data_IF_512943733285
#
_entry.id   IF_512943733285
#
_cell.length_a   1.000
_cell.length_b   1.000
_cell.length_c   1.000
_cell.angle_alpha   90.00
_cell.angle_beta   90.00
_cell.angle_gamma   90.00
#
_symmetry.space_group_name_H-M   'P 1'
#
loop_
_entity.id
_entity.type
_entity.pdbx_description
1 polymer ?
#
# COMPACT_ATOMS: atom_id res chain seq x y z
N UNK A 1 -17.35 -30.64 54.49
CA UNK A 1 -18.31 -29.58 53.94
C UNK A 1 -17.91 -27.87 53.75
N UNK A 2 -17.98 -27.85 52.58
CA UNK A 2 -18.30 -26.22 51.97
C UNK A 2 -19.05 -25.96 50.83
N UNK A 3 -20.22 -25.71 50.52
CA UNK A 3 -21.03 -25.21 49.53
C UNK A 3 -20.63 -24.99 48.18
N UNK A 4 -20.89 -25.40 46.94
CA UNK A 4 -20.73 -24.79 45.85
C UNK A 4 -21.04 -23.54 45.52
N UNK A 5 -20.76 -22.39 45.05
CA UNK A 5 -20.71 -21.04 44.91
C UNK A 5 -21.96 -21.03 43.70
N UNK A 6 -22.96 -20.86 43.43
CA UNK A 6 -23.75 -20.78 42.24
C UNK A 6 -23.07 -19.64 41.14
N UNK A 7 -22.72 -20.57 40.18
CA UNK A 7 -22.23 -19.39 39.28
C UNK A 7 -23.59 -19.50 38.23
N UNK A 8 -24.44 -18.33 38.00
CA UNK A 8 -25.47 -17.85 37.21
C UNK A 8 -24.88 -17.94 35.74
N UNK A 9 -25.83 -18.33 34.85
CA UNK A 9 -25.56 -18.90 33.50
C UNK A 9 -26.30 -17.54 32.74
N UNK A 10 -25.64 -17.43 31.79
CA UNK A 10 -25.71 -16.35 30.48
C UNK A 10 -25.34 -14.97 30.97
N UNK A 11 -24.42 -14.36 30.63
CA UNK A 11 -24.32 -12.77 30.77
C UNK A 11 -24.26 -12.91 28.46
N UNK A 12 -25.24 -13.04 28.05
CA UNK A 12 -25.06 -13.16 26.82
C UNK A 12 -24.43 -11.12 26.32
N UNK A 13 -23.56 -11.88 25.94
CA UNK A 13 -22.61 -10.51 25.23
C UNK A 13 -23.34 -9.74 24.62
N UNK A 14 -23.22 -8.78 24.37
CA UNK A 14 -24.03 -7.72 23.85
C UNK A 14 -24.15 -7.78 22.27
N UNK A 15 -25.19 -7.94 21.75
CA UNK A 15 -25.12 -8.05 20.28
C UNK A 15 -24.21 -6.97 19.79
N UNK A 16 -23.00 -7.45 19.15
CA UNK A 16 -22.11 -6.42 17.92
C UNK A 16 -23.06 -5.38 17.55
N UNK A 17 -23.03 -4.11 18.11
CA UNK A 17 -23.46 -3.28 16.98
C UNK A 17 -22.72 -3.20 16.07
N UNK A 18 -22.72 -4.47 15.10
CA UNK A 18 -22.65 -4.24 13.42
C UNK A 18 -23.11 -2.88 13.13
N UNK A 19 -21.82 -2.23 12.60
CA UNK A 19 -21.71 -0.72 12.25
C UNK A 19 -22.55 -0.73 10.77
N UNK A 20 -24.15 -0.79 11.13
CA UNK A 20 -24.65 -0.49 9.77
C UNK A 20 -24.28 0.94 9.40
N UNK A 21 -24.15 0.91 8.44
CA UNK A 21 -23.07 2.11 7.32
C UNK A 21 -24.45 3.20 7.26
N UNK A 22 -24.24 4.13 7.29
CA UNK A 22 -25.69 5.00 7.72
C UNK A 22 -25.93 5.13 5.91
N UNK A 23 -27.55 5.79 6.35
CA UNK A 23 -28.09 6.31 4.95
C UNK A 23 -27.29 6.75 4.40
N UNK A 24 -26.62 8.27 4.42
CA UNK A 24 -25.80 9.05 3.58
C UNK A 24 -24.88 8.86 3.38
N UNK A 25 -23.72 7.40 3.76
CA UNK A 25 -23.22 6.80 3.64
C UNK A 25 -23.29 6.31 2.31
N UNK A 26 -24.79 5.10 2.11
CA UNK A 26 -25.27 4.58 1.58
C UNK A 26 -25.61 5.28 0.33
N UNK A 27 -26.33 6.50 0.18
CA UNK A 27 -26.33 7.44 -0.83
C UNK A 27 -25.29 7.58 -1.39
N UNK A 28 -24.24 8.27 -0.83
CA UNK A 28 -22.91 8.84 -1.53
C UNK A 28 -22.42 7.66 -2.45
N UNK A 29 -22.30 6.24 -2.13
CA UNK A 29 -21.73 5.08 -2.44
C UNK A 29 -22.27 4.90 -3.50
N UNK A 30 -23.71 5.03 -3.69
CA UNK A 30 -24.53 4.56 -5.02
C UNK A 30 -24.39 5.94 -5.75
N UNK A 31 -24.49 6.71 -5.61
CA UNK A 31 -24.29 8.28 -6.42
C UNK A 31 -22.78 8.23 -6.81
N UNK A 32 -21.27 7.78 -6.37
CA UNK A 32 -20.22 7.55 -6.87
C UNK A 32 -20.28 6.18 -7.55
N UNK A 33 -20.83 5.13 -7.38
CA UNK A 33 -20.64 3.63 -8.28
C UNK A 33 -21.73 4.16 -9.54
N UNK A 34 -22.62 5.11 -9.44
CA UNK A 34 -23.70 5.23 -10.56
C UNK A 34 -22.54 6.37 -11.54
N UNK A 35 -22.18 7.02 -10.93
CA UNK A 35 -21.18 7.90 -11.49
C UNK A 35 -20.62 7.82 -12.51
N UNK A 36 -19.61 6.92 -11.89
CA UNK A 36 -18.36 6.39 -12.35
C UNK A 36 -18.99 5.67 -13.51
N UNK A 37 -19.89 4.55 -13.28
CA UNK A 37 -20.25 3.48 -13.96
C UNK A 37 -20.70 3.74 -15.15
N UNK A 38 -21.58 4.98 -15.33
CA UNK A 38 -21.88 5.97 -16.51
C UNK A 38 -20.58 6.82 -17.31
N UNK A 39 -19.57 7.22 -16.42
CA UNK A 39 -19.05 8.08 -16.72
C UNK A 39 -17.85 7.02 -17.82
N UNK A 40 -17.83 5.84 -16.93
CA UNK A 40 -16.66 4.80 -17.99
C UNK A 40 -17.09 4.16 -19.07
N UNK A 41 -18.28 3.69 -18.82
CA UNK A 41 -18.83 3.44 -19.64
C UNK A 41 -19.31 4.08 -21.26
N UNK A 42 -19.72 5.15 -20.89
CA UNK A 42 -19.50 6.47 -22.01
C UNK A 42 -18.29 6.45 -22.76
N UNK A 43 -17.01 7.11 -22.00
CA UNK A 43 -15.78 7.18 -22.18
C UNK A 43 -15.53 5.83 -22.79
N UNK A 44 -15.11 4.72 -21.86
CA UNK A 44 -14.67 3.33 -22.57
C UNK A 44 -15.49 3.24 -24.00
N UNK A 45 -17.26 3.59 -24.13
CA UNK A 45 -17.07 3.34 -25.59
C UNK A 45 -17.12 4.72 -26.51
N UNK A 46 -16.81 5.53 -26.47
CA UNK A 46 -16.57 6.28 -27.12
C UNK A 46 -14.86 6.29 -28.34
N UNK A 47 -14.18 5.36 -27.38
CA UNK A 47 -12.74 5.31 -27.07
C UNK A 47 -12.79 4.09 -27.97
N UNK A 48 -13.58 3.01 -27.76
CA UNK A 48 -13.67 1.52 -29.05
C UNK A 48 -14.21 2.31 -30.46
N UNK A 49 -14.85 2.75 -29.90
CA UNK A 49 -15.60 3.02 -31.17
C UNK A 49 -14.90 3.81 -32.25
N UNK A 50 -14.00 5.34 -31.87
CA UNK A 50 -13.16 5.85 -32.17
C UNK A 50 -11.82 5.52 -31.62
N UNK A 51 -10.61 4.79 -31.82
CA UNK A 51 -9.55 4.20 -31.05
C UNK A 51 -8.42 5.90 -31.33
N UNK A 52 -8.58 6.21 -32.51
CA UNK A 52 -7.86 7.68 -32.64
C UNK A 52 -8.36 8.49 -32.09
N UNK A 53 -8.97 8.30 -31.04
CA UNK A 53 -9.64 9.64 -29.94
C UNK A 53 -10.29 10.35 -30.59
N UNK A 54 -10.88 10.56 -31.68
CA UNK A 54 -11.67 11.90 -32.61
C UNK A 54 -12.27 12.28 -32.10
N UNK A 55 -13.33 11.58 -31.06
CA UNK A 55 -15.04 11.96 -30.96
C UNK A 55 -14.56 12.59 -29.11
N UNK A 56 -13.58 12.80 -28.60
CA UNK A 56 -13.26 13.17 -27.81
C UNK A 56 -11.96 14.20 -27.74
N UNK A 57 -11.71 14.44 -28.79
CA UNK A 57 -10.82 15.58 -29.11
C UNK A 57 -9.23 15.46 -28.37
N UNK A 58 -8.96 13.96 -28.55
CA UNK A 58 -7.84 13.59 -27.65
C UNK A 58 -7.26 12.93 -28.68
N UNK A 59 -6.03 13.50 -29.10
CA UNK A 59 -4.93 13.16 -29.67
C UNK A 59 -4.00 12.22 -29.27
N UNK A 60 -3.93 10.69 -30.12
CA UNK A 60 -3.11 9.29 -29.55
C UNK A 60 -1.54 10.22 -29.23
N UNK A 61 -1.12 11.02 -29.28
CA UNK A 61 0.29 11.71 -29.03
C UNK A 61 0.33 11.84 -27.50
N UNK A 62 -0.10 12.04 -26.72
CA UNK A 62 -0.55 12.50 -25.21
C UNK A 62 -0.20 11.45 -24.42
N UNK A 63 -0.26 9.94 -25.24
CA UNK A 63 -0.23 9.02 -24.58
C UNK A 63 1.61 8.51 -24.45
N UNK A 64 2.64 9.12 -25.09
CA UNK A 64 4.15 9.13 -25.28
C UNK A 64 4.43 8.23 -25.80
N UNK A 65 3.78 7.70 -26.54
CA UNK A 65 4.17 6.05 -27.20
C UNK A 65 3.63 4.62 -26.60
N UNK A 66 2.92 4.92 -25.12
CA UNK A 66 2.41 3.82 -24.41
C UNK A 66 1.57 2.92 -24.94
N UNK A 67 0.92 3.58 -25.63
CA UNK A 67 0.13 2.50 -26.67
C UNK A 67 -0.36 3.23 -28.18
N UNK A 68 -0.69 2.41 -29.38
CA UNK A 68 -0.86 2.76 -30.56
C UNK A 68 -1.86 3.68 -31.40
N UNK A 69 -2.88 3.62 -30.33
CA UNK A 69 -4.18 4.12 -30.10
C UNK A 69 -4.87 3.95 -28.33
N UNK A 70 -6.24 4.20 -28.48
CA UNK A 70 -7.09 3.96 -27.35
C UNK A 70 -7.58 3.06 -27.42
N UNK A 71 -7.63 2.01 -28.43
CA UNK A 71 -8.49 1.04 -28.37
C UNK A 71 -8.59 0.04 -26.41
N UNK A 72 -7.34 -0.49 -26.52
CA UNK A 72 -7.05 -1.12 -25.08
C UNK A 72 -7.34 -0.08 -24.16
N UNK A 73 -7.19 0.94 -23.72
CA UNK A 73 -7.21 1.64 -22.70
C UNK A 73 -9.00 2.06 -23.03
N UNK A 74 -9.45 2.26 -24.02
CA UNK A 74 -11.36 2.40 -24.12
C UNK A 74 -12.09 0.83 -23.46
N UNK A 75 -11.21 -0.34 -23.96
CA UNK A 75 -11.53 -1.57 -23.66
C UNK A 75 -11.66 -1.88 -21.65
N UNK A 76 -10.68 -1.61 -21.40
CA UNK A 76 -10.24 -1.33 -20.01
C UNK A 76 -11.44 -0.60 -19.47
N UNK A 77 -11.43 0.64 -19.78
CA UNK A 77 -12.39 2.04 -19.18
C UNK A 77 -14.00 1.26 -19.07
N UNK A 78 -13.97 0.94 -20.69
CA UNK A 78 -15.28 -0.18 -19.69
C UNK A 78 -16.09 -1.24 -19.16
N UNK A 79 -15.13 -2.00 -19.64
CA UNK A 79 -15.28 -2.85 -18.62
C UNK A 79 -15.09 -2.45 -16.85
N UNK A 80 -14.49 -1.38 -16.95
CA UNK A 80 -14.71 -0.94 -15.48
C UNK A 80 -15.52 0.03 -15.03
N UNK A 81 -16.39 0.06 -16.29
CA UNK A 81 -17.80 0.58 -16.10
C UNK A 81 -19.03 -0.19 -15.75
N UNK A 82 -18.20 -1.57 -16.56
CA UNK A 82 -19.47 -2.66 -16.15
C UNK A 82 -19.03 -3.25 -14.61
N UNK A 83 -18.25 -3.14 -14.19
CA UNK A 83 -17.93 -3.49 -13.11
C UNK A 83 -18.41 -2.61 -11.78
N UNK A 84 -18.28 -1.05 -12.19
CA UNK A 84 -18.80 -0.03 -11.25
C UNK A 84 -20.41 -0.46 -10.94
N UNK A 85 -21.19 -0.23 -12.64
CA UNK A 85 -22.90 -0.38 -12.63
C UNK A 85 -22.95 -1.81 -11.80
N UNK A 86 -22.68 -3.35 -11.74
CA UNK A 86 -22.69 -4.17 -11.00
C UNK A 86 -22.22 -3.89 -10.11
N UNK A 87 -21.68 -3.45 -9.09
CA UNK A 87 -21.24 -2.97 -8.20
C UNK A 87 -22.53 -1.87 -7.19
N UNK A 88 -22.74 -0.94 -8.18
CA UNK A 88 -23.77 -0.06 -7.83
C UNK A 88 -25.34 -0.91 -7.55
N UNK A 89 -25.91 -2.28 -8.63
CA UNK A 89 -27.00 -2.85 -8.26
C UNK A 89 -26.71 -3.63 -7.01
N UNK A 90 -25.46 -4.37 -7.03
CA UNK A 90 -25.02 -4.92 -5.64
C UNK A 90 -25.86 -4.31 -4.06
N UNK A 91 -25.07 -2.83 -4.45
CA UNK A 91 -25.22 -2.49 -3.24
C UNK A 91 -26.53 -1.92 -3.15
N UNK A 92 -26.93 -1.72 -4.30
CA UNK A 92 -28.64 -0.87 -4.15
C UNK A 92 -29.68 -2.14 -3.82
N UNK A 93 -29.24 -3.21 -4.06
CA UNK A 93 -30.51 -4.31 -3.80
C UNK A 93 -29.81 -5.32 -2.78
N UNK A 94 -28.81 -4.62 -1.65
CA UNK A 94 -27.78 -4.88 -0.31
C UNK A 94 -27.64 -6.86 -0.44
N UNK A 95 -26.91 -6.88 -1.47
CA UNK A 95 -26.59 -8.30 -1.50
C UNK A 95 -25.75 -8.94 -0.99
N UNK A 96 -25.27 -10.02 -0.49
CA UNK A 96 -24.28 -10.59 0.51
C UNK A 96 -22.72 -10.46 0.04
N UNK A 97 -22.49 -10.17 -1.14
CA UNK A 97 -21.24 -9.17 -1.69
C UNK A 97 -21.32 -8.00 -1.95
N UNK A 98 -22.42 -7.23 -1.38
CA UNK A 98 -22.34 -5.65 -1.72
C UNK A 98 -20.95 -5.03 -1.70
N UNK A 99 -20.29 -5.20 -0.59
CA UNK A 99 -18.61 -4.94 -0.04
C UNK A 99 -17.91 -5.25 -1.08
N UNK A 100 -17.61 -6.30 -1.24
CA UNK A 100 -17.01 -6.86 -2.15
C UNK A 100 -16.80 -6.26 -3.65
N UNK A 101 -18.04 -6.06 -4.42
CA UNK A 101 -18.30 -5.14 -5.64
C UNK A 101 -17.93 -3.98 -5.20
N UNK A 102 -18.27 -3.24 -4.32
CA UNK A 102 -18.01 -1.66 -4.27
C UNK A 102 -16.45 -1.70 -3.96
N UNK A 103 -16.01 -2.49 -3.22
CA UNK A 103 -14.11 -1.99 -2.68
C UNK A 103 -13.89 -2.70 -3.94
N UNK A 104 -14.22 -3.58 -4.85
CA UNK A 104 -13.28 -4.08 -6.13
C UNK A 104 -13.26 -3.14 -7.24
N UNK A 105 -14.50 -2.56 -7.46
CA UNK A 105 -15.18 -1.37 -8.27
C UNK A 105 -14.42 0.28 -8.02
N UNK A 106 -14.30 0.53 -7.14
CA UNK A 106 -13.50 1.74 -6.79
C UNK A 106 -12.18 1.70 -6.73
N UNK A 107 -11.59 0.64 -6.42
CA UNK A 107 -9.76 -0.21 -6.24
C UNK A 107 -9.63 0.03 -7.52
N UNK A 108 -10.18 -0.69 -8.78
CA UNK A 108 -10.20 -0.59 -10.14
C UNK A 108 -10.15 0.61 -10.78
N UNK A 109 -11.10 1.60 -10.19
CA UNK A 109 -11.28 3.40 -10.29
C UNK A 109 -9.95 3.47 -10.18
N UNK A 110 -9.22 3.70 -8.90
CA UNK A 110 -8.24 4.06 -8.25
C UNK A 110 -7.21 4.00 -8.64
N UNK A 111 -6.51 2.66 -9.61
CA UNK A 111 -5.82 1.87 -10.20
C UNK A 111 -5.96 2.48 -11.60
N UNK A 112 -6.86 2.19 -12.01
CA UNK A 112 -7.16 3.24 -13.42
C UNK A 112 -6.97 4.60 -13.41
N UNK A 113 -7.04 5.67 -12.59
CA UNK A 113 -6.44 7.28 -12.62
C UNK A 113 -5.29 7.10 -12.55
N UNK A 114 -4.37 6.36 -11.34
CA UNK A 114 -3.05 6.97 -11.01
C UNK A 114 -1.97 6.14 -12.68
N UNK A 115 -2.36 4.38 -12.65
CA UNK A 115 -2.13 4.29 -14.70
C UNK A 115 -2.23 5.44 -15.48
N UNK A 116 -3.31 6.12 -15.48
CA UNK A 116 -3.61 7.01 -16.41
C UNK A 116 -2.61 8.52 -16.44
N UNK A 117 -2.46 9.06 -15.13
CA UNK A 117 -1.96 9.83 -15.21
C UNK A 117 -0.37 9.69 -15.07
N UNK A 118 0.15 8.10 -14.45
CA UNK A 118 1.75 7.83 -15.38
C UNK A 118 1.46 7.75 -16.59
N UNK A 119 0.76 7.23 -17.45
CA UNK A 119 1.17 7.29 -18.93
C UNK A 119 1.21 8.67 -19.57
N UNK A 120 -0.09 9.62 -19.07
CA UNK A 120 0.14 10.71 -19.68
C UNK A 120 1.41 12.00 -18.99
N UNK A 121 2.00 11.37 -17.69
CA UNK A 121 2.88 12.35 -17.22
C UNK A 121 2.50 13.04 -16.54
N UNK A 122 1.07 13.42 -16.69
CA UNK A 122 0.44 15.27 -16.47
C UNK A 122 -0.65 14.74 -15.80
N UNK A 123 -1.16 15.55 -14.50
CA UNK A 123 -1.72 15.46 -13.38
C UNK A 123 -3.20 17.02 -13.95
N UNK A 124 -4.15 16.25 -15.09
CA UNK A 124 -4.72 17.19 -15.36
C UNK A 124 -6.17 17.55 -14.25
N UNK A 125 -6.89 18.36 -14.67
CA UNK A 125 -8.15 18.68 -14.06
C UNK A 125 -9.17 17.63 -13.70
N UNK A 126 -9.56 16.88 -14.92
CA UNK A 126 -10.45 15.96 -15.28
C UNK A 126 -10.16 14.79 -14.04
N UNK A 127 -9.04 14.28 -13.99
CA UNK A 127 -8.26 13.30 -12.95
C UNK A 127 -8.80 13.87 -11.82
N UNK A 128 -8.93 15.32 -11.32
CA UNK A 128 -9.42 15.77 -9.87
C UNK A 128 -11.03 15.46 -9.86
N UNK A 129 -11.68 15.69 -11.17
CA UNK A 129 -13.55 15.52 -10.95
C UNK A 129 -13.56 14.42 -10.75
N UNK A 130 -13.06 13.05 -11.55
CA UNK A 130 -13.06 11.73 -11.55
C UNK A 130 -12.88 11.49 -10.32
N UNK A 131 -11.52 11.48 -9.75
CA UNK A 131 -11.07 10.48 -8.78
C UNK A 131 -11.22 10.94 -7.65
N UNK A 132 -11.65 12.03 -7.38
CA UNK A 132 -12.09 12.75 -5.91
C UNK A 132 -13.26 12.01 -5.23
N UNK A 133 -14.86 11.52 -6.68
CA UNK A 133 -15.45 11.31 -6.28
C UNK A 133 -15.34 9.78 -5.64
N UNK A 134 -14.37 9.17 -6.13
CA UNK A 134 -14.00 7.39 -6.27
C UNK A 134 -13.14 7.55 -4.41
N UNK A 135 -12.47 8.40 -4.64
CA UNK A 135 -12.04 8.71 -2.95
C UNK A 135 -13.20 8.66 -1.93
N UNK A 136 -13.87 9.63 -2.64
CA UNK A 136 -15.05 9.94 -1.60
C UNK A 136 -15.85 8.60 -1.20
N UNK A 137 -16.51 7.63 -2.11
CA UNK A 137 -17.08 6.32 -2.54
C UNK A 137 -16.00 5.32 -1.60
N UNK A 138 -15.14 5.07 -1.42
CA UNK A 138 -14.02 4.33 -1.10
C UNK A 138 -14.38 4.35 0.51
N UNK A 139 -14.28 5.96 1.08
CA UNK A 139 -14.51 6.23 2.28
C UNK A 139 -15.62 5.67 2.63
N UNK A 140 -16.87 6.38 2.02
CA UNK A 140 -18.15 5.89 2.39
C UNK A 140 -18.40 4.18 2.54
N UNK A 141 -17.72 3.42 1.24
CA UNK A 141 -17.29 1.90 1.61
C UNK A 141 -17.20 1.38 2.76
N UNK A 142 -15.85 1.99 3.54
CA UNK A 142 -15.58 1.44 4.68
C UNK A 142 -15.97 0.75 5.54
N UNK A 143 -17.41 1.04 6.48
CA UNK A 143 -18.20 0.67 7.24
C UNK A 143 -18.78 -0.61 6.59
N UNK A 144 -18.90 -1.01 5.37
CA UNK A 144 -19.33 -2.05 4.82
C UNK A 144 -18.45 -3.18 5.08
N UNK A 145 -16.85 -2.99 4.64
CA UNK A 145 -16.15 -4.13 4.84
C UNK A 145 -16.31 -4.76 5.87
N UNK A 146 -15.83 -5.85 6.71
CA UNK A 146 -15.85 -6.09 7.79
C UNK A 146 -14.22 -6.00 8.99
N UNK A 147 -14.42 -6.19 9.91
CA UNK A 147 -13.11 -5.63 10.54
C UNK A 147 -11.88 -6.58 10.61
N UNK A 148 -12.19 -7.95 10.17
CA UNK A 148 -11.31 -8.92 9.92
C UNK A 148 -10.39 -8.44 8.64
N UNK A 149 -11.26 -7.71 7.45
CA UNK A 149 -10.84 -7.96 6.40
C UNK A 149 -10.11 -6.49 6.03
N UNK A 150 -10.47 -5.77 7.07
CA UNK A 150 -9.62 -4.14 7.05
C UNK A 150 -8.39 -4.20 7.81
N UNK A 151 -8.55 -5.11 9.04
CA UNK A 151 -6.80 -5.59 9.42
C UNK A 151 -5.95 -6.20 8.54
N UNK A 152 -6.68 -7.37 7.75
CA UNK A 152 -5.94 -8.16 6.45
C UNK A 152 -5.50 -7.22 5.64
N UNK A 153 -6.36 -6.49 5.14
CA UNK A 153 -5.68 -5.45 4.23
C UNK A 153 -4.94 -4.38 4.69
N UNK A 154 -4.80 -3.83 5.34
CA UNK A 154 -3.45 -3.50 6.40
C UNK A 154 -2.43 -3.51 5.98
N UNK A 155 -2.33 -4.59 6.71
CA UNK A 155 -1.05 -5.28 7.11
C UNK A 155 -0.42 -5.90 5.64
N UNK A 156 -1.21 -6.12 4.70
CA UNK A 156 -1.20 -6.76 3.18
C UNK A 156 -0.72 -5.42 2.13
N UNK A 157 -0.79 -3.88 2.94
CA UNK A 157 0.06 -2.99 2.05
C UNK A 157 1.00 -3.48 2.16
N UNK A 158 1.57 -3.52 3.51
CA UNK A 158 3.47 -3.64 3.53
C UNK A 158 3.82 -4.39 2.49
N UNK A 159 3.43 -5.91 1.83
CA UNK A 159 3.57 -6.32 0.90
C UNK A 159 3.40 -5.76 -0.18
N UNK A 160 2.17 -5.28 -0.47
CA UNK A 160 1.90 -4.37 -1.59
C UNK A 160 2.70 -3.29 -1.96
N UNK A 161 3.26 -2.55 -0.77
CA UNK A 161 4.21 -1.18 -0.93
C UNK A 161 5.59 -1.85 -1.48
N UNK A 162 6.09 -2.90 -1.11
CA UNK A 162 7.10 -3.23 -1.37
C UNK A 162 6.92 -4.04 -2.48
N UNK A 163 6.38 -4.45 -3.14
CA UNK A 163 6.57 -5.04 -5.03
C UNK A 163 5.93 -3.82 -5.47
N UNK A 164 5.18 -2.93 -4.96
CA UNK A 164 5.05 -1.51 -6.04
C UNK A 164 6.52 -0.95 -6.08
N UNK A 165 7.02 -0.44 -4.97
CA UNK A 165 8.96 0.25 -4.06
C UNK A 165 9.95 -0.93 -5.54
N UNK A 166 9.99 -1.86 -5.44
CA UNK A 166 10.62 -2.93 -6.30
C UNK A 166 10.41 -2.87 -7.90
N UNK A 167 9.09 -2.74 -8.42
CA UNK A 167 8.73 -2.60 -9.88
C UNK A 167 9.26 -1.45 -9.75
N UNK A 168 9.00 0.02 -9.26
CA UNK A 168 9.32 1.56 -9.55
C UNK A 168 10.80 1.04 -9.98
N UNK A 169 11.35 0.47 -9.15
CA UNK A 169 13.44 0.40 -9.49
C UNK A 169 13.41 -0.55 -10.20
N UNK A 170 12.61 -1.27 -11.05
CA UNK A 170 12.62 -1.69 -12.72
C UNK A 170 12.47 -0.89 -13.72
N UNK A 171 10.63 -0.17 -13.75
CA UNK A 171 10.29 0.29 -14.48
C UNK A 171 10.77 1.81 -14.43
N UNK A 172 11.49 2.39 -14.08
CA UNK A 172 11.59 3.64 -14.32
C UNK A 172 13.32 3.91 -14.85
N UNK A 173 14.27 3.43 -13.95
CA UNK A 173 15.74 3.10 -14.82
C UNK A 173 15.47 2.93 -16.35
N UNK A 174 14.69 1.76 -16.51
CA UNK A 174 14.25 1.44 -18.17
C UNK A 174 13.74 2.71 -18.87
N UNK A 175 12.96 4.16 -18.46
CA UNK A 175 12.78 5.25 -19.14
C UNK A 175 14.28 6.55 -19.22
N UNK A 176 15.25 5.76 -19.02
CA UNK A 176 16.27 6.68 -19.17
C UNK A 176 17.53 5.63 -19.78
N UNK A 177 17.83 6.97 -20.97
CA UNK A 177 19.03 6.31 -21.82
C UNK A 177 20.11 6.50 -20.89
N UNK A 178 20.73 5.34 -21.27
CA UNK A 178 23.02 5.56 -20.46
C UNK A 178 22.20 5.36 -18.72
N UNK A 179 21.43 5.28 -18.33
CA UNK A 179 20.97 5.18 -16.72
C UNK A 179 21.14 4.13 -16.32
N UNK A 180 22.60 3.74 -15.47
CA UNK A 180 23.41 2.13 -15.08
C UNK A 180 22.33 1.73 -13.53
N UNK A 181 22.22 1.21 -13.48
CA UNK A 181 21.99 0.59 -11.97
C UNK A 181 22.90 0.25 -11.05
N UNK A 182 23.81 -0.18 -11.64
CA UNK A 182 25.27 -0.49 -10.46
C UNK A 182 26.10 0.68 -10.51
N UNK A 183 26.08 1.94 -10.81
CA UNK A 183 27.03 3.18 -11.07
C UNK A 183 25.87 4.76 -10.55
N UNK A 184 24.75 4.50 -10.48
CA UNK A 184 23.69 5.59 -9.83
C UNK A 184 22.85 5.12 -9.01
N UNK A 185 22.71 5.93 -8.39
CA UNK A 185 21.60 5.82 -6.95
C UNK A 185 20.51 6.16 -7.15
N UNK A 186 19.69 5.04 -6.86
CA UNK A 186 17.90 5.41 -7.13
C UNK A 186 17.55 6.83 -6.99
N UNK A 187 18.25 7.59 -5.71
CA UNK A 187 17.86 9.11 -6.17
C UNK A 187 17.84 10.26 -7.20
N UNK A 188 19.12 9.58 -7.83
CA UNK A 188 18.62 10.21 -9.51
C UNK A 188 17.92 10.20 -10.18
N UNK A 189 16.98 9.46 -9.84
CA UNK A 189 15.95 8.87 -10.74
C UNK A 189 14.49 10.28 -10.93
N UNK A 190 14.65 10.96 -9.81
CA UNK A 190 14.19 11.62 -9.12
C UNK A 190 14.95 13.08 -9.02
N UNK A 191 16.28 13.32 -9.32
CA UNK A 191 16.43 14.28 -9.21
C UNK A 191 15.85 16.03 -9.97
N UNK A 192 16.60 16.76 -9.58
CA UNK A 192 16.13 17.77 -10.59
C UNK A 192 17.20 17.71 -11.80
N UNK A 193 16.66 17.83 -13.19
CA UNK A 193 17.03 17.44 -14.30
C UNK A 193 16.74 15.91 -15.02
N UNK A 194 16.35 15.28 -14.02
CA UNK A 194 16.52 13.89 -14.51
C UNK A 194 14.72 13.85 -15.48
N UNK A 195 15.27 13.20 -16.69
CA UNK A 195 13.72 13.14 -17.57
C UNK A 195 12.58 12.21 -16.75
N UNK A 196 13.29 11.18 -15.65
CA UNK A 196 11.70 10.46 -15.02
C UNK A 196 11.63 10.78 -13.93
N UNK A 197 11.68 12.27 -13.54
CA UNK A 197 11.54 13.03 -12.17
C UNK A 197 9.63 12.71 -11.84
N UNK A 198 9.37 13.30 -13.15
CA UNK A 198 7.55 12.90 -13.47
C UNK A 198 6.98 11.64 -12.98
N UNK A 199 7.99 10.81 -13.96
CA UNK A 199 7.08 9.63 -13.80
C UNK A 199 7.44 8.70 -12.44
N UNK A 200 8.53 9.00 -12.16
CA UNK A 200 9.13 8.27 -10.49
C UNK A 200 7.48 9.09 -9.18
N UNK A 201 7.68 10.23 -9.38
CA UNK A 201 6.71 11.22 -8.09
C UNK A 201 5.45 10.35 -8.46
N UNK A 202 4.88 10.37 -9.87
CA UNK A 202 3.42 9.79 -9.61
C UNK A 202 3.82 8.18 -9.35
N UNK A 203 4.25 7.37 -9.93
CA UNK A 203 4.71 6.11 -9.53
C UNK A 203 4.98 5.46 -7.63
N UNK A 204 5.85 6.60 -7.06
CA UNK A 204 5.82 6.67 -5.84
C UNK A 204 4.89 7.37 -4.70
N UNK A 205 3.64 7.58 -5.64
CA UNK A 205 3.07 8.18 -4.90
C UNK A 205 1.66 7.03 -3.78
N UNK A 206 1.37 6.35 -4.86
CA UNK A 206 0.76 4.95 -3.75
C UNK A 206 1.57 4.14 -2.68
N UNK A 207 2.63 4.62 -2.99
CA UNK A 207 3.99 3.78 -1.85
C UNK A 207 3.74 4.76 -0.39
N UNK A 208 3.66 5.71 -0.27
CA UNK A 208 3.44 6.87 0.86
C UNK A 208 2.17 6.33 1.12
N UNK A 209 1.26 5.82 0.45
CA UNK A 209 -0.48 5.93 1.15
C UNK A 209 -0.33 4.09 1.86
N UNK A 210 0.67 3.09 0.89
CA UNK A 210 0.26 2.11 0.99
C UNK A 210 1.01 1.76 2.55
N UNK A 211 2.29 2.14 2.69
CA UNK A 211 3.30 2.13 4.28
C UNK A 211 2.70 2.59 5.09
N UNK A 212 1.76 3.84 5.09
CA UNK A 212 0.95 4.24 6.04
C UNK A 212 0.23 3.51 6.69
N UNK A 213 -1.19 3.03 5.48
CA UNK A 213 -1.88 2.07 5.89
C UNK A 213 -1.27 0.34 6.80
N UNK A 214 -0.16 0.30 6.15
CA UNK A 214 0.63 -0.86 6.79
C UNK A 214 1.12 -0.54 8.31
N UNK A 215 2.03 0.73 8.36
CA UNK A 215 1.99 1.31 9.80
C UNK A 215 1.12 1.28 10.89
N UNK A 216 -0.31 1.86 10.48
CA UNK A 216 -1.61 1.70 11.12
C UNK A 216 -2.16 0.22 11.43
N UNK A 217 -1.81 -0.61 10.54
CA UNK A 217 -2.21 -2.17 10.59
C UNK A 217 -1.03 -2.61 11.67
N UNK A 218 0.46 -2.79 11.54
CA UNK A 218 1.09 -2.89 13.17
C UNK A 218 0.28 -2.35 13.91
N UNK A 219 0.47 -0.90 14.24
CA UNK A 219 0.25 -0.26 15.45
C UNK A 219 -1.57 -1.17 16.36
N UNK A 220 -2.32 -1.46 14.89
CA UNK A 220 -3.59 -2.33 15.44
C UNK A 220 -3.35 -3.75 16.10
N UNK A 221 -2.61 -4.25 15.52
CA UNK A 221 -1.83 -5.35 15.30
C UNK A 221 -0.85 -5.85 16.95
N UNK A 222 -0.41 -4.50 17.46
CA UNK A 222 0.46 -4.50 18.26
C UNK A 222 -0.59 -4.85 20.00
N UNK A 223 -1.77 -5.18 20.04
CA UNK A 223 -2.59 -4.63 21.24
C UNK A 223 -2.26 -4.32 22.42
N UNK A 224 -1.53 -5.05 23.55
CA UNK A 224 -0.83 -4.55 24.72
C UNK A 224 0.74 -4.61 24.50
N UNK A 225 1.34 -5.45 22.95
CA UNK A 225 2.65 -5.58 22.79
C UNK A 225 3.61 -3.85 22.71
N UNK A 226 4.18 -3.42 24.06
CA UNK A 226 4.65 -2.04 23.48
C UNK A 226 5.75 -2.08 22.86
N UNK A 227 6.42 -3.14 22.71
CA UNK A 227 7.29 -2.76 21.06
C UNK A 227 7.13 -2.73 20.07
N UNK A 228 5.60 -3.67 20.19
CA UNK A 228 4.78 -3.50 18.36
C UNK A 228 4.31 -2.23 18.04
N UNK A 229 3.72 -1.40 19.61
CA UNK A 229 3.40 -0.13 19.03
C UNK A 229 4.47 0.43 19.15
N UNK A 230 5.31 1.07 19.90
CA UNK A 230 6.60 1.49 18.74
C UNK A 230 7.07 1.61 17.80
N UNK A 231 7.14 0.33 17.35
CA UNK A 231 7.59 -0.17 15.96
C UNK A 231 6.29 0.52 14.77
N UNK A 232 5.22 0.13 15.11
CA UNK A 232 3.62 0.87 14.20
C UNK A 232 3.92 2.32 13.99
N UNK A 233 4.45 3.06 15.84
CA UNK A 233 4.85 4.20 15.40
C UNK A 233 5.61 5.40 14.34
N UNK A 234 6.82 4.29 14.86
CA UNK A 234 7.89 4.71 13.96
C UNK A 234 7.86 4.50 12.37
N UNK A 235 7.00 3.28 11.92
CA UNK A 235 6.35 2.97 10.49
C UNK A 235 5.29 3.90 9.74
N UNK A 236 4.51 4.69 10.56
CA UNK A 236 3.80 6.08 10.30
C UNK A 236 4.72 7.03 10.66
N UNK A 237 5.70 7.24 11.00
CA UNK A 237 6.87 8.49 10.91
C UNK A 237 7.07 8.40 9.54
N UNK A 238 7.88 6.70 9.66
CA UNK A 238 8.95 6.62 8.43
C UNK A 238 7.78 7.50 7.06
N UNK A 239 6.36 6.70 6.94
CA UNK A 239 5.35 6.60 5.53
C UNK A 239 4.75 8.56 5.78
N UNK A 240 4.97 9.16 6.75
CA UNK A 240 4.32 10.33 7.24
C UNK A 240 5.54 11.08 6.47
N UNK A 241 6.68 11.04 6.12
CA UNK A 241 8.13 11.48 5.71
C UNK A 241 8.11 11.75 3.96
N UNK A 242 7.11 10.55 3.63
CA UNK A 242 6.77 10.18 2.08
C UNK A 242 6.07 11.51 1.90
N UNK A 243 5.65 12.57 2.75
CA UNK A 243 4.70 13.57 1.80
C UNK A 243 6.26 15.03 1.84
N UNK A 244 7.36 14.49 2.40
CA UNK A 244 8.02 15.64 2.33
C UNK A 244 9.14 15.67 1.30
N UNK A 245 9.44 14.34 0.86
CA UNK A 245 10.36 14.18 -0.35
C UNK A 245 9.87 14.64 -1.80
N UNK A 246 8.95 15.11 -2.01
CA UNK A 246 8.65 15.93 -3.05
C UNK A 246 9.08 16.88 -2.99
N UNK A 247 9.70 17.98 -2.30
CA UNK A 247 10.07 19.13 -1.68
C UNK A 247 11.81 18.99 -1.09
N UNK A 248 12.07 17.67 -1.25
CA UNK A 248 13.74 17.62 -1.27
C UNK A 248 14.33 16.51 -2.02
N UNK A 249 14.01 16.44 -3.50
CA UNK A 249 14.51 16.33 -4.66
C UNK A 249 16.57 16.40 -4.39
N UNK A 250 17.49 16.03 -4.79
CA UNK A 250 18.52 15.98 -4.99
C UNK A 250 19.07 16.70 -6.88
N UNK A 251 19.80 17.67 -6.64
CA UNK A 251 20.44 17.84 -8.31
C UNK A 251 21.12 16.62 -8.63
N UNK A 252 21.14 16.82 -9.95
CA UNK A 252 21.99 15.88 -10.53
C UNK A 252 23.60 15.97 -10.47
N UNK A 253 24.77 14.99 -10.42
CA UNK A 253 25.94 15.00 -10.69
C UNK A 253 26.54 15.90 -11.49
N UNK A 254 26.03 16.44 -12.45
CA UNK A 254 26.90 17.19 -12.90
C UNK A 254 26.91 18.53 -12.53
N UNK A 255 25.75 18.97 -12.08
CA UNK A 255 25.52 20.01 -11.24
C UNK A 255 25.91 20.13 -10.21
N UNK A 256 25.87 19.16 -9.22
CA UNK A 256 26.52 19.36 -8.14
C UNK A 256 28.07 19.57 -7.93
N UNK A 257 28.72 18.71 -8.94
CA UNK A 257 30.22 19.37 -9.21
C UNK A 257 30.14 20.61 -9.60
N UNK A 258 29.52 20.76 -10.43
CA UNK A 258 29.41 22.36 -10.84
C UNK A 258 29.13 23.35 -9.60
N UNK A 259 29.19 22.95 -8.42
CA UNK A 259 28.74 23.93 -7.20
C UNK A 259 27.18 24.21 -7.22
N UNK A 260 26.18 23.83 -8.37
CA UNK A 260 25.19 24.34 -8.25
C UNK A 260 24.14 23.31 -7.60
N UNK A 261 24.23 22.89 -6.11
CA UNK A 261 23.86 22.81 -5.20
C UNK A 261 22.98 23.32 -4.20
N UNK A 262 21.66 23.26 -3.88
CA UNK A 262 20.89 24.00 -2.81
C UNK A 262 20.78 23.88 -1.61
N UNK A 263 19.65 24.18 -0.72
CA UNK A 263 19.04 24.06 -0.13
C UNK A 263 18.63 22.25 -0.07
N UNK A 264 17.71 22.07 -0.98
CA UNK A 264 17.40 20.64 -1.75
C UNK A 264 17.86 19.49 -1.51
N UNK A 265 19.59 19.64 -2.00
CA UNK A 265 20.34 18.76 -1.33
C UNK A 265 20.53 18.71 0.12
N UNK A 266 20.78 19.19 0.95
CA UNK A 266 20.66 19.19 2.29
C UNK A 266 19.94 18.48 2.87
N UNK A 267 18.40 19.28 2.15
CA UNK A 267 17.21 18.29 2.92
C UNK A 267 17.26 17.21 2.49
N UNK A 268 17.33 16.80 1.36
CA UNK A 268 17.51 15.24 0.80
C UNK A 268 18.34 14.42 1.46
N UNK A 269 19.71 14.72 2.03
CA UNK A 269 20.52 14.14 3.27
C UNK A 269 20.29 13.64 4.50
N UNK A 270 19.64 15.25 5.07
CA UNK A 270 18.97 15.49 6.09
C UNK A 270 17.42 13.92 6.16
N UNK A 271 16.91 14.22 5.51
CA UNK A 271 15.94 13.41 4.96
C UNK A 271 15.97 11.69 4.96
N UNK A 272 17.07 11.33 4.10
CA UNK A 272 17.76 10.05 4.07
C UNK A 272 17.91 9.81 5.37
N UNK A 273 19.09 10.53 6.27
CA UNK A 273 19.35 10.19 7.07
C UNK A 273 18.58 9.69 8.25
N UNK A 274 17.37 10.37 8.53
CA UNK A 274 16.45 10.37 9.33
C UNK A 274 15.27 9.71 8.96
N UNK A 275 14.90 9.00 7.82
CA UNK A 275 14.03 7.89 7.42
C UNK A 275 15.21 6.91 7.72
N UNK A 276 16.19 6.39 7.53
CA UNK A 276 17.55 5.46 7.71
C UNK A 276 17.37 5.47 8.96
N UNK A 277 17.40 6.27 9.95
CA UNK A 277 17.14 5.95 11.25
C UNK A 277 15.96 5.48 12.17
N UNK A 278 15.12 6.20 12.07
CA UNK A 278 13.72 5.48 11.66
C UNK A 278 13.17 3.84 11.61
N UNK A 279 13.93 3.99 9.80
CA UNK A 279 14.14 2.49 9.64
C UNK A 279 14.83 1.43 10.73
N UNK A 280 15.94 1.70 10.90
CA UNK A 280 16.43 0.69 12.16
C UNK A 280 16.07 0.61 13.37
N UNK A 281 15.56 1.83 13.78
CA UNK A 281 14.32 1.55 15.23
C UNK A 281 13.40 0.85 15.05
N UNK A 282 12.67 0.96 13.93
CA UNK A 282 11.49 0.08 13.80
C UNK A 282 11.72 -1.58 13.23
N UNK A 283 12.58 -1.56 13.28
CA UNK A 283 13.48 -2.63 12.85
C UNK A 283 13.96 -3.27 14.26
N UNK A 284 14.60 -2.83 15.07
CA UNK A 284 14.74 -3.06 16.59
C UNK A 284 13.83 -3.85 17.20
N UNK A 285 12.73 -2.60 17.33
CA UNK A 285 11.34 -2.37 18.47
C UNK A 285 10.62 -3.90 17.50
N UNK A 286 10.77 -4.54 16.48
CA UNK A 286 9.92 -5.32 15.59
C UNK A 286 10.86 -6.83 16.38
N UNK A 287 11.99 -6.36 16.46
CA UNK A 287 13.12 -7.65 16.77
C UNK A 287 12.34 -8.08 17.76
N UNK A 288 12.58 -6.94 19.19
CA UNK A 288 12.20 -7.00 20.57
C UNK A 288 10.81 -7.32 20.80
N UNK A 289 10.12 -7.13 19.89
CA UNK A 289 8.51 -7.32 20.15
C UNK A 289 8.20 -8.94 19.36
N UNK A 290 8.62 -9.31 18.95
CA UNK A 290 8.66 -10.56 18.00
C UNK A 290 9.62 -11.87 18.59
N UNK A 291 9.23 -13.18 18.33
CA UNK A 291 10.16 -14.39 18.66
C UNK A 291 11.59 -14.89 18.05
N UNK A 292 11.50 -15.73 18.81
CA UNK A 292 13.48 -15.65 18.53
C UNK A 292 13.80 -15.65 17.23
N UNK A 293 13.25 -16.65 16.49
CA UNK A 293 13.36 -16.49 14.91
C UNK A 293 13.29 -14.83 14.11
N UNK A 294 12.55 -14.32 14.76
CA UNK A 294 12.01 -13.20 13.63
C UNK A 294 13.40 -12.37 14.12
N UNK A 295 13.75 -12.73 15.53
CA UNK A 295 14.59 -11.92 16.52
C UNK A 295 16.14 -11.91 15.59
N UNK A 296 16.78 -13.07 15.12
CA UNK A 296 17.62 -13.29 14.56
C UNK A 296 17.61 -13.40 12.70
N UNK A 297 16.70 -13.31 12.62
CA UNK A 297 16.64 -12.39 11.02
C UNK A 297 16.51 -10.84 11.10
N UNK A 298 16.05 -10.60 12.24
CA UNK A 298 16.35 -8.74 12.05
C UNK A 298 18.01 -8.38 12.24
N UNK A 299 18.65 -8.97 13.73
CA UNK A 299 19.68 -8.95 13.09
C UNK A 299 20.54 -9.16 12.55
N UNK A 300 20.07 -10.25 11.59
CA UNK A 300 20.88 -10.46 10.36
C UNK A 300 20.70 -9.38 9.07
N UNK A 301 19.64 -8.78 9.15
CA UNK A 301 19.31 -7.89 8.24
C UNK A 301 20.14 -6.73 8.82
N UNK A 302 19.79 -6.32 10.22
CA UNK A 302 20.78 -4.85 10.69
C UNK A 302 22.11 -5.00 9.96
N UNK A 303 22.61 -6.38 10.42
CA UNK A 303 24.27 -5.88 10.27
C UNK A 303 24.84 -5.77 8.57
N UNK A 304 23.72 -6.77 7.76
CA UNK A 304 23.67 -6.40 6.31
C UNK A 304 23.66 -5.14 5.59
N UNK A 305 22.59 -4.13 6.57
CA UNK A 305 22.26 -2.75 5.95
C UNK A 305 23.50 -2.25 6.17
N UNK A 306 24.01 -2.24 7.69
CA UNK A 306 25.29 -1.65 7.94
C UNK A 306 26.20 -1.60 7.50
N UNK A 307 26.51 -3.06 6.69
CA UNK A 307 27.68 -3.62 5.67
C UNK A 307 27.30 -2.88 4.50
N UNK A 308 26.32 -2.69 3.69
CA UNK A 308 25.72 -1.65 2.69
C UNK A 308 25.75 -1.00 2.54
N UNK A 309 25.58 0.12 3.46
CA UNK A 309 25.34 1.35 4.11
C UNK A 309 26.81 2.14 4.12
N UNK A 310 27.80 1.27 4.94
CA UNK A 310 29.09 1.76 4.59
C UNK A 310 29.75 1.55 3.24
N UNK A 311 29.17 0.68 2.48
CA UNK A 311 30.08 0.50 1.21
C UNK A 311 29.70 1.75 0.27
N UNK A 312 28.05 1.99 0.50
CA UNK A 312 27.40 3.07 0.07
C UNK A 312 28.56 4.70 0.27
N UNK A 313 28.22 4.63 1.88
CA UNK A 313 28.78 5.81 1.97
C UNK A 313 30.38 6.15 1.52
N UNK A 314 31.20 4.83 1.53
CA UNK A 314 32.78 5.07 0.62
C UNK A 314 32.68 5.32 -0.59
N UNK A 315 31.33 5.42 -1.62
CA UNK A 315 31.66 6.08 -2.76
C UNK A 315 30.88 7.13 -3.23
N UNK A 316 29.77 7.59 -2.00
CA UNK A 316 29.01 8.95 -1.60
C UNK A 316 29.93 10.45 -2.41
N UNK A 317 30.92 10.22 -2.01
CA UNK A 317 31.86 11.48 -2.20
C UNK A 317 32.01 11.93 -4.20
N UNK A 318 32.13 10.59 -4.04
CA UNK A 318 32.02 10.53 -5.75
C UNK A 318 30.73 11.17 -6.86
N UNK A 319 29.96 11.22 -6.02
CA UNK A 319 28.39 11.14 -6.64
C UNK A 319 28.50 12.89 -6.68
N UNK A 320 28.45 13.68 -5.27
CA UNK A 320 28.91 14.97 -5.53
C UNK A 320 29.79 15.52 -6.11
N UNK A 321 31.07 15.24 -6.47
CA UNK A 321 32.05 15.54 -7.62
C UNK A 321 32.02 15.14 -9.19
N UNK A 322 31.23 14.33 -8.96
CA UNK A 322 30.86 13.63 -10.61
C UNK A 322 31.83 12.97 -11.09
N UNK A 323 32.35 12.00 -9.98
CA UNK A 323 33.74 10.95 -10.14
C UNK A 323 32.92 9.68 -10.39
N UNK A 324 33.53 8.45 -10.69
CA UNK A 324 33.26 7.41 -11.48
C UNK A 324 32.75 6.66 -9.92
N UNK A 325 31.31 5.77 -10.18
CA UNK A 325 31.17 5.38 -8.47
C UNK A 325 30.35 3.88 -9.42
N UNK A 326 31.54 3.27 -9.17
CA UNK A 326 31.42 1.69 -10.32
C UNK A 326 30.04 1.06 -9.44
N UNK A 327 29.88 1.22 -7.97
CA UNK A 327 28.80 -0.10 -7.13
C UNK A 327 28.31 0.43 -6.52
N UNK A 328 27.80 2.14 -6.07
CA UNK A 328 27.24 2.76 -5.28
C UNK A 328 26.08 1.99 -5.48
N UNK A 329 25.19 2.35 -6.38
CA UNK A 329 24.25 1.82 -6.97
C UNK A 329 23.64 0.57 -6.87
N UNK A 330 24.22 -0.43 -7.07
CA UNK A 330 24.27 -1.76 -6.50
C UNK A 330 24.10 -1.58 -4.61
N UNK A 331 25.13 -1.03 -4.24
CA UNK A 331 24.91 -1.23 -2.39
C UNK A 331 23.49 -0.62 -1.70
N UNK A 332 22.93 0.83 -2.41
CA UNK A 332 21.82 1.14 -2.28
C UNK A 332 20.65 0.54 -2.23
N UNK A 333 20.57 -0.63 -3.53
CA UNK A 333 19.35 -1.39 -3.97
C UNK A 333 19.54 -2.67 -3.08
N UNK A 334 20.54 -2.87 -2.36
CA UNK A 334 20.56 -4.33 -1.75
C UNK A 334 20.07 -3.84 -0.40
N UNK A 335 20.35 -2.91 0.05
CA UNK A 335 19.96 -2.03 1.28
C UNK A 335 18.34 -1.83 1.28
N UNK A 336 17.83 -0.98 0.10
CA UNK A 336 16.82 -1.04 0.23
C UNK A 336 15.79 -2.16 -0.43
N UNK A 337 16.21 -3.10 -0.81
CA UNK A 337 15.78 -4.53 -1.06
C UNK A 337 15.66 -5.26 0.35
N UNK A 338 16.68 -5.31 1.37
CA UNK A 338 16.72 -5.78 2.63
C UNK A 338 15.76 -5.31 3.48
N UNK A 339 15.01 -3.51 3.12
CA UNK A 339 14.05 -3.30 3.88
C UNK A 339 12.69 -3.70 3.13
N UNK A 340 13.08 -3.89 2.25
CA UNK A 340 11.44 -3.80 1.58
C UNK A 340 10.73 -5.36 2.15
N UNK A 341 12.07 -6.12 1.81
CA UNK A 341 11.88 -8.02 2.48
C UNK A 341 11.63 -8.22 4.09
N UNK A 342 11.60 -6.95 4.76
CA UNK A 342 11.97 -6.71 6.35
C UNK A 342 10.57 -6.37 6.39
N UNK A 343 9.80 -5.62 5.35
CA UNK A 343 8.23 -5.10 5.39
C UNK A 343 7.60 -6.31 5.18
N UNK A 344 7.97 -7.27 3.93
CA UNK A 344 7.18 -8.38 3.74
C UNK A 344 7.11 -9.26 4.65
N UNK A 345 8.36 -9.39 5.43
CA UNK A 345 8.18 -10.57 6.71
C UNK A 345 7.71 -9.97 7.44
N UNK A 346 7.34 -9.10 8.19
CA UNK A 346 6.99 -8.23 9.32
C UNK A 346 5.65 -8.45 8.77
N UNK A 347 4.85 -8.49 7.81
CA UNK A 347 3.17 -8.06 7.05
C UNK A 347 3.36 -9.97 7.15
N UNK A 348 3.81 -10.57 6.96
CA UNK A 348 4.01 -11.79 6.69
C UNK A 348 3.64 -12.79 8.47
N UNK A 349 4.17 -12.15 8.98
CA UNK A 349 4.14 -12.89 10.51
C UNK A 349 2.80 -12.17 10.83
N UNK A 350 2.34 -10.58 11.17
CA UNK A 350 1.27 -10.48 11.94
C UNK A 350 -0.18 -11.10 11.59
N UNK A 351 0.40 -11.51 10.10
CA UNK A 351 -0.97 -11.75 9.10
C UNK A 351 -1.26 -13.41 9.73
N UNK A 352 -0.29 -14.49 9.72
CA UNK A 352 0.03 -15.15 10.80
C UNK A 352 -0.42 -15.41 11.95
N UNK A 353 -0.14 -14.36 12.86
CA UNK A 353 -0.74 -14.71 14.14
C UNK A 353 -1.73 -13.95 14.50
N UNK A 354 -2.36 -13.54 13.68
CA UNK A 354 -3.83 -12.99 13.18
C UNK A 354 -5.18 -13.60 12.95
N UNK A 355 -4.26 -14.64 11.60
CA UNK A 355 -5.05 -16.64 11.49
C UNK A 355 -4.98 -17.08 12.50
N UNK A 356 -4.11 -17.45 13.43
CA UNK A 356 -4.17 -18.20 14.42
C UNK A 356 -4.60 -17.55 15.44
N UNK A 357 -4.88 -16.69 16.52
CA UNK A 357 -5.50 -15.84 17.38
C UNK A 357 -6.97 -16.44 16.73
N UNK A 358 -7.80 -16.28 15.87
CA UNK A 358 -9.17 -16.47 15.10
C UNK A 358 -9.04 -18.30 15.33
N UNK A 359 -7.86 -18.99 14.99
CA UNK A 359 -8.41 -20.56 15.56
C UNK A 359 -8.44 -20.87 16.68
N UNK A 360 -7.82 -20.09 17.75
CA UNK A 360 -8.00 -20.38 19.18
C UNK A 360 -9.16 -19.84 19.31
N UNK A 361 -9.64 -18.51 19.11
CA UNK A 361 -10.83 -18.13 19.41
C UNK A 361 -12.42 -18.73 19.30
N UNK A 362 -12.27 -19.82 17.75
CA UNK A 362 -12.99 -20.98 17.91
C UNK A 362 -12.97 -21.90 18.57
N UNK A 363 -13.81 -22.26 19.62
CA UNK A 363 -14.07 -23.52 20.53
C UNK A 363 -13.79 -24.62 19.40
N UNK A 364 -13.15 -25.67 19.46
CA UNK A 364 -13.82 -26.68 19.02
C UNK A 364 -14.58 -27.31 19.06
N UNK A 365 -15.38 -27.79 17.89
CA UNK A 365 -16.75 -28.35 18.46
C UNK A 365 -16.66 -29.52 18.61
N UNK A 366 -16.01 -30.37 18.80
CA UNK A 366 -15.48 -31.16 19.61
C UNK A 366 -15.48 -31.38 21.02
N UNK A 367 -15.66 -30.51 21.88
CA UNK A 367 -15.78 -30.48 23.09
C UNK A 367 -17.21 -30.15 23.37
N UNK A 368 -18.22 -30.22 22.43
CA UNK A 368 -19.66 -30.29 22.56
C UNK A 368 -20.17 -31.93 22.63
N UNK A 369 -20.17 -32.82 21.88
CA UNK A 369 -20.56 -33.87 22.00
C UNK A 369 -20.55 -34.80 22.70
N UNK A 370 -19.04 -34.24 23.41
CA UNK A 370 -18.40 -35.39 24.61
C UNK A 370 -19.52 -35.30 25.99
N UNK A 371 -19.96 -34.17 26.35
CA UNK A 371 -21.07 -33.68 27.15
C UNK A 371 -22.69 -34.24 26.77
N UNK A 372 -23.03 -34.25 25.91
CA UNK A 372 -24.39 -34.65 25.41
C UNK A 372 -24.69 -36.18 25.41
N UNK A 373 -23.43 -36.91 25.62
CA UNK A 373 -23.91 -38.23 25.71
C UNK A 373 -23.85 -38.73 27.36
N UNK A 374 -23.20 -38.26 28.12
CA UNK A 374 -23.02 -38.34 29.24
C UNK A 374 -24.83 -38.57 30.19
N UNK A 375 -25.53 -38.24 29.84
CA UNK A 375 -27.01 -37.86 30.49
C UNK A 375 -27.96 -39.27 30.13
N UNK A 376 -27.53 -40.14 29.30
CA UNK A 376 -28.16 -41.45 29.33
C UNK A 376 -27.75 -42.48 30.14
N UNK A 377 -27.70 -42.75 31.40
CA UNK A 377 -28.19 -43.77 32.25
C UNK A 377 -29.49 -44.38 32.09
N UNK A 378 -29.77 -45.39 31.69
CA UNK A 378 -31.25 -45.73 32.21
C UNK A 378 -31.77 -46.48 33.71
N UNK A 379 -32.42 -45.79 34.31
CA UNK A 379 -33.29 -46.51 34.80
C UNK A 379 -33.40 -48.02 34.94
N UNK A 380 -32.83 -48.97 35.32
CA UNK A 380 -34.01 -50.39 35.56
C UNK A 380 -34.54 -50.26 36.84
N UNK A 381 -36.00 -51.34 36.18
CA UNK A 381 -36.46 -51.67 37.81
C UNK A 381 -35.83 -52.59 38.63
#
# INVERSE_FOLDING_TARGET
>A
MRAPLFMPAHEVLPQEKLFRQSKWQRIILLFVLGYEGAGALVGGSLLVAAPDGSLMDMPVAIMHGSFSDFLIPGILLFALGILNTAAFFAVLRKTRFDWIMAVTALLGMLFWFWIEIAVLLELHWLHAMWGLPVVVGALAALPLVPSTYKQKALLSCGILSSVLYFAINIIVPLQWEGYSLASRVPSELSAIGAPTRKLWAILATPYTFLILAFGWGVLKAAGENHWLRIAGKLLLAYGALGFLWPFAPMHLRETLAAGGGTFSDTLHKILAAVTNLIYLLALGFSAAALGKRFRVYSIVTLALVLVFGVLTFKEVSGVAKNEPTPLIGVWERIDIGLFLIWVVVLAIVLLQEQRNKKTYEQPSNETRSVKQDKSKTPKFV
#
